data_IF_171613082616
#
_entry.id   IF_171613082616
#
_cell.length_a   1.000
_cell.length_b   1.000
_cell.length_c   1.000
_cell.angle_alpha   90.00
_cell.angle_beta   90.00
_cell.angle_gamma   90.00
#
_symmetry.space_group_name_H-M   'P 1'
#
loop_
_entity.id
_entity.type
_entity.pdbx_description
1 polymer ?
#
# COMPACT_ATOMS: atom_id res chain seq x y z
N UNK A 1 4.32 -17.51 -10.87
CA UNK A 1 4.15 -16.10 -10.44
C UNK A 1 5.27 -15.11 -9.60
N UNK A 2 5.86 -14.37 -11.04
CA UNK A 2 7.34 -13.68 -10.24
C UNK A 2 6.28 -13.38 -9.13
N UNK A 3 7.61 -13.37 -8.17
CA UNK A 3 7.31 -12.90 -6.26
C UNK A 3 7.13 -11.50 -6.07
N UNK A 4 7.46 -10.49 -7.13
CA UNK A 4 7.19 -9.22 -6.98
C UNK A 4 5.13 -8.97 -6.82
N UNK A 5 4.43 -9.94 -7.35
CA UNK A 5 3.44 -9.72 -7.68
C UNK A 5 2.32 -9.63 -6.40
N UNK A 6 3.43 -10.53 -5.24
CA UNK A 6 2.91 -10.72 -4.11
C UNK A 6 3.03 -8.97 -3.12
N UNK A 7 3.82 -8.22 -3.35
CA UNK A 7 3.87 -6.47 -3.08
C UNK A 7 2.34 -6.27 -3.13
N UNK A 8 1.76 -6.58 -4.35
CA UNK A 8 0.13 -5.92 -4.43
C UNK A 8 -1.04 -6.69 -3.09
N UNK A 9 -0.39 -7.37 -2.62
CA UNK A 9 -0.96 -8.50 -1.02
C UNK A 9 -0.58 -7.56 0.15
N UNK A 10 0.57 -6.75 0.09
CA UNK A 10 0.71 -5.91 1.23
C UNK A 10 0.04 -5.07 2.20
N UNK A 11 -1.03 -3.94 0.58
CA UNK A 11 -1.76 -3.27 0.88
C UNK A 11 -3.22 -3.76 1.34
N UNK A 12 -3.62 -5.20 0.95
CA UNK A 12 -4.53 -6.13 1.33
C UNK A 12 -4.75 -6.50 2.93
N UNK A 13 -3.59 -6.74 3.58
CA UNK A 13 -3.37 -7.07 4.44
C UNK A 13 -3.22 -6.32 5.14
N UNK A 14 -2.31 -5.32 5.03
CA UNK A 14 -2.37 -3.68 5.87
C UNK A 14 -3.79 -3.39 6.02
N UNK A 15 -4.12 -2.95 5.06
CA UNK A 15 -5.95 -2.45 5.23
C UNK A 15 -6.62 -3.43 6.18
N UNK A 16 -6.91 -4.11 5.85
CA UNK A 16 -7.59 -5.26 6.32
C UNK A 16 -7.13 -5.61 7.92
N UNK A 17 -6.11 -6.44 8.00
CA UNK A 17 -5.33 -6.65 8.95
C UNK A 17 -5.05 -5.44 10.07
N UNK A 18 -4.27 -4.57 9.07
CA UNK A 18 -4.48 -3.24 10.30
C UNK A 18 -5.70 -2.78 10.65
N UNK A 19 -6.87 -2.37 9.97
CA UNK A 19 -7.77 -2.06 10.57
C UNK A 19 -8.23 -2.67 12.17
N UNK A 20 -8.10 -4.09 12.08
CA UNK A 20 -8.57 -4.67 13.07
C UNK A 20 -7.69 -4.25 14.38
N UNK A 21 -6.39 -3.86 14.42
CA UNK A 21 -5.43 -3.53 15.67
C UNK A 21 -5.46 -2.23 15.73
N UNK A 22 -5.52 -1.39 14.66
CA UNK A 22 -5.55 0.06 14.65
C UNK A 22 -6.65 1.02 14.64
N UNK A 23 -8.27 -0.04 14.75
CA UNK A 23 -9.18 0.59 15.11
C UNK A 23 -9.57 1.00 16.57
N UNK A 24 -8.33 1.72 17.19
CA UNK A 24 -8.71 2.62 18.42
C UNK A 24 -8.48 3.97 17.65
N UNK A 25 -9.54 5.21 18.30
CA UNK A 25 -9.69 6.10 18.35
C UNK A 25 -7.99 7.15 18.78
N UNK A 26 -7.36 6.65 19.79
CA UNK A 26 -6.41 7.00 20.14
C UNK A 26 -5.23 5.89 20.04
N UNK A 27 -4.53 6.63 19.14
CA UNK A 27 -4.11 7.70 19.26
C UNK A 27 -4.32 8.49 18.11
N UNK A 28 -3.89 10.35 18.53
CA UNK A 28 -4.03 10.78 17.29
C UNK A 28 -2.44 11.24 16.79
N UNK A 29 -2.78 11.17 15.37
CA UNK A 29 -1.17 11.45 14.71
C UNK A 29 -1.71 13.19 14.32
N UNK A 30 -0.64 14.20 14.25
CA UNK A 30 -0.44 14.81 13.16
C UNK A 30 -2.31 16.03 13.44
N UNK A 31 -3.08 15.31 14.69
CA UNK A 31 -4.21 15.96 15.04
C UNK A 31 -5.43 15.16 14.45
N UNK A 32 -5.26 14.18 13.52
CA UNK A 32 -6.28 13.50 13.24
C UNK A 32 -6.28 11.83 13.89
N UNK A 33 -7.70 10.78 14.04
CA UNK A 33 -7.38 9.77 14.37
C UNK A 33 -6.48 8.96 13.66
N UNK A 34 -5.51 8.46 14.40
CA UNK A 34 -4.68 7.06 13.81
C UNK A 34 -5.05 6.24 12.78
N UNK A 35 -6.09 5.60 12.98
CA UNK A 35 -6.71 4.88 11.63
C UNK A 35 -6.95 5.53 10.79
N UNK A 36 -7.19 7.15 10.38
CA UNK A 36 -7.52 7.83 9.25
C UNK A 36 -5.90 7.81 8.77
N UNK A 37 -4.77 8.12 8.92
CA UNK A 37 -3.58 8.52 8.99
C UNK A 37 -3.03 7.25 8.49
N UNK A 38 -3.52 5.82 8.74
CA UNK A 38 -3.09 4.50 8.71
C UNK A 38 -3.61 4.60 7.13
N UNK A 39 -4.35 5.17 6.73
CA UNK A 39 -5.65 4.67 5.55
C UNK A 39 -4.75 5.62 4.67
N UNK A 40 -4.35 6.80 4.88
CA UNK A 40 -3.79 7.80 3.81
C UNK A 40 -2.35 7.24 3.84
N UNK A 41 -2.00 7.23 4.45
CA UNK A 41 -0.73 6.77 4.61
C UNK A 41 -0.57 5.27 3.64
N UNK A 42 -1.49 4.55 3.60
CA UNK A 42 -1.77 3.11 2.86
C UNK A 42 -2.05 3.10 1.62
N UNK A 43 -2.87 4.30 1.52
CA UNK A 43 -3.53 4.68 -0.22
C UNK A 43 -2.15 5.38 -1.01
N UNK A 44 -1.27 6.58 0.11
CA UNK A 44 0.23 6.49 -1.23
C UNK A 44 0.90 5.66 -1.06
N UNK A 45 1.15 4.85 -0.62
CA UNK A 45 1.95 3.54 -0.18
C UNK A 45 1.48 2.85 -1.84
N UNK A 46 0.17 2.37 -2.01
CA UNK A 46 -0.41 1.79 -2.91
C UNK A 46 -0.12 2.46 -4.17
N UNK A 47 -0.23 3.28 -4.34
CA UNK A 47 0.64 3.70 -5.76
C UNK A 47 2.44 3.74 -5.98
N UNK A 48 3.03 3.63 -4.68
CA UNK A 48 4.89 3.86 -4.63
C UNK A 48 4.82 2.35 -5.15
N UNK A 49 3.73 1.24 -4.55
CA UNK A 49 4.07 -0.13 -4.96
C UNK A 49 4.10 -0.69 -6.15
N UNK A 50 2.66 -0.10 -6.84
CA UNK A 50 2.47 -0.09 -8.12
C UNK A 50 3.35 0.35 -8.66
N UNK A 51 4.07 1.93 -8.54
CA UNK A 51 5.57 2.37 -9.59
C UNK A 51 6.19 1.51 -9.43
N UNK A 52 6.70 0.62 -8.15
CA UNK A 52 7.84 -0.58 -8.07
C UNK A 52 7.35 -1.33 -8.78
N UNK A 53 6.33 -2.14 -8.89
CA UNK A 53 5.59 -3.15 -9.83
C UNK A 53 5.98 -2.88 -10.73
N UNK A 54 5.61 -1.72 -11.45
CA UNK A 54 5.86 -1.14 -13.11
C UNK A 54 6.97 -1.00 -13.12
N UNK A 55 8.04 -0.78 -12.45
CA UNK A 55 9.34 -0.41 -12.62
C UNK A 55 10.12 -1.93 -13.05
N UNK A 56 9.98 -2.74 -12.35
CA UNK A 56 9.81 -4.33 -12.04
C UNK A 56 9.80 -4.68 -13.23
N UNK A 57 8.90 -4.92 -13.28
CA UNK A 57 7.96 -6.12 -14.38
C UNK A 57 8.40 -5.46 -16.08
N UNK A 58 9.19 -5.95 -17.02
CA UNK A 58 10.07 -5.71 -17.90
C UNK A 58 8.54 -6.13 -19.43
N UNK A 59 7.53 -6.57 -18.80
CA UNK A 59 6.63 -6.83 -19.99
C UNK A 59 6.31 -5.36 -20.35
N UNK A 60 6.17 -4.22 -19.50
CA UNK A 60 5.30 -2.84 -19.90
C UNK A 60 6.68 -2.12 -20.46
N UNK A 61 8.14 -3.02 -20.71
CA UNK A 61 8.73 -1.98 -21.55
C UNK A 61 8.76 -2.21 -23.12
N UNK A 62 8.25 -3.57 -23.63
CA UNK A 62 8.09 -4.17 -24.85
C UNK A 62 7.29 -3.21 -26.06
N UNK A 63 6.01 -2.31 -25.31
CA UNK A 63 5.24 -1.55 -26.14
C UNK A 63 6.16 0.00 -26.69
N UNK A 64 7.04 0.32 -25.66
CA UNK A 64 7.77 2.01 -26.46
C UNK A 64 9.05 1.34 -26.97
N UNK A 65 9.23 -0.05 -27.89
CA UNK A 65 10.48 0.11 -29.13
C UNK A 65 10.25 -0.19 -29.88
#
# INVERSE_FOLDING_TARGET
>A
MKPYYLLALLPFIAILGGAAFVNKVEPYVLGIPFFLFWIITWAVLCSVIMFIIYRLDPINKEERQ
#
